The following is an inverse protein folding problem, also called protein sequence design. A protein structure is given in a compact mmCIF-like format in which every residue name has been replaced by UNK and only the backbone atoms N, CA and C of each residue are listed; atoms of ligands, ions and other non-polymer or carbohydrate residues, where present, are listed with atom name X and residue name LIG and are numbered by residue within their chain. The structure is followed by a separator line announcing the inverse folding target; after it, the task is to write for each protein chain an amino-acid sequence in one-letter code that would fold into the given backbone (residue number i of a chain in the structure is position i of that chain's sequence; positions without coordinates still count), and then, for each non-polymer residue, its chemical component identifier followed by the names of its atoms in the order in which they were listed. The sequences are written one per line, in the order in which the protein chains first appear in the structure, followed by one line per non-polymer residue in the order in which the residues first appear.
data_IF_183872213186
#
_entry.id   IF_183872213186
#
_cell.length_a   1.000
_cell.length_b   1.000
_cell.length_c   1.000
_cell.angle_alpha   90.00
_cell.angle_beta   90.00
_cell.angle_gamma   90.00
#
_symmetry.space_group_name_H-M   'P 1'
#
loop_
_entity.id
_entity.type
_entity.pdbx_description
1 polymer ?
#
# COMPACT_ATOMS: atom_id res chain seq x y z
N UNK A 1 -20.32 -19.33 5.63
CA UNK A 1 -19.35 -18.48 5.82
C UNK A 1 -19.54 -16.92 5.21
N UNK A 2 -19.58 -15.49 5.59
CA UNK A 2 -20.21 -14.24 4.94
C UNK A 2 -19.31 -14.42 4.13
N UNK A 3 -19.99 -14.37 2.66
CA UNK A 3 -19.41 -13.93 1.16
C UNK A 3 -19.97 -11.90 1.38
N UNK A 4 -19.05 -11.38 0.97
CA UNK A 4 -19.24 -9.88 0.72
C UNK A 4 -18.30 -9.11 -0.01
N UNK A 5 -18.33 -7.65 0.04
CA UNK A 5 -17.01 -6.72 -0.13
C UNK A 5 -16.82 -6.19 1.06
N UNK A 6 -14.89 -6.31 1.07
CA UNK A 6 -14.29 -5.39 1.62
C UNK A 6 -14.05 -4.22 1.38
N UNK A 7 -14.41 -3.29 1.97
CA UNK A 7 -13.71 -1.69 1.44
C UNK A 7 -12.80 -1.85 2.20
N UNK A 8 -11.50 -1.09 1.52
CA UNK A 8 -10.70 -0.87 2.36
C UNK A 8 -10.45 1.03 1.54
N UNK A 9 -10.08 2.12 2.95
CA UNK A 9 -9.97 3.14 2.51
C UNK A 9 -8.32 3.42 2.85
N UNK A 10 -7.41 3.45 2.06
CA UNK A 10 -6.09 3.96 1.82
C UNK A 10 -5.80 4.94 2.18
N UNK A 11 -5.92 5.85 3.60
CA UNK A 11 -5.87 7.29 3.73
C UNK A 11 -4.74 7.83 3.83
N UNK A 12 -3.58 7.14 4.48
CA UNK A 12 -2.20 7.98 4.80
C UNK A 12 -1.23 7.04 5.36
N UNK A 13 -0.24 7.19 5.19
CA UNK A 13 0.85 6.17 5.93
C UNK A 13 1.66 7.46 6.88
N UNK A 14 2.45 7.02 7.89
CA UNK A 14 3.71 7.99 8.95
C UNK A 14 3.91 7.02 9.54
N UNK A 15 5.64 7.92 9.53
CA UNK A 15 6.68 6.83 10.14
C UNK A 15 7.10 6.13 9.55
N UNK A 16 7.16 6.07 8.19
CA UNK A 16 7.94 5.57 6.83
C UNK A 16 9.26 5.37 7.78
N UNK A 17 9.65 4.13 8.01
CA UNK A 17 11.44 4.01 7.93
C UNK A 17 11.90 4.95 6.78
N UNK A 18 13.01 6.49 7.43
CA UNK A 18 13.02 7.27 6.29
C UNK A 18 14.61 7.09 5.85
N UNK A 19 14.57 6.04 4.93
CA UNK A 19 15.77 5.74 3.93
C UNK A 19 16.24 6.54 3.69
N UNK A 20 15.09 7.71 3.50
CA UNK A 20 16.03 9.28 2.53
C UNK A 20 15.68 10.06 3.60
N UNK A 21 16.41 10.53 4.59
CA UNK A 21 16.18 11.73 4.60
C UNK A 21 16.41 13.09 3.75
N UNK A 22 16.67 13.07 2.73
CA UNK A 22 16.93 14.04 1.82
C UNK A 22 16.69 13.60 0.79
N UNK A 23 16.29 12.73 0.16
CA UNK A 23 15.42 12.57 -1.36
C UNK A 23 13.96 11.99 -1.28
N UNK A 24 13.35 12.83 -2.35
CA UNK A 24 11.92 12.24 -2.63
C UNK A 24 11.79 10.88 -2.28
N UNK A 25 11.66 10.73 -1.09
CA UNK A 25 10.23 9.01 -1.37
C UNK A 25 9.24 9.11 -2.09
N UNK A 26 8.88 8.25 -2.48
CA UNK A 26 7.64 8.16 -3.86
C UNK A 26 7.12 7.13 -3.43
N UNK A 27 6.29 6.53 -1.92
CA UNK A 27 5.86 5.43 -1.61
C UNK A 27 4.71 5.05 -2.26
N UNK A 28 4.31 3.78 -2.53
CA UNK A 28 3.15 3.23 -3.03
C UNK A 28 2.40 2.03 -2.16
N UNK A 29 1.28 1.44 -2.08
CA UNK A 29 0.81 0.52 -1.36
C UNK A 29 0.42 -0.64 -2.08
N UNK A 30 0.58 -1.74 -1.97
CA UNK A 30 -0.01 -2.74 -2.78
C UNK A 30 -0.46 -3.42 -2.10
N UNK A 31 -1.74 -3.86 -2.08
CA UNK A 31 -3.17 -4.63 -1.56
C UNK A 31 -3.44 -5.59 -1.73
N UNK A 32 -2.97 -6.46 -1.44
CA UNK A 32 -2.82 -8.31 -1.51
C UNK A 32 -3.88 -9.04 -0.97
N UNK A 33 -5.37 -9.28 -1.30
CA UNK A 33 -6.35 -10.36 -0.40
C UNK A 33 -6.57 -11.20 -1.56
N UNK A 34 -5.90 -12.13 -1.34
CA UNK A 34 -5.88 -13.76 -1.47
C UNK A 34 -5.87 -13.82 -2.80
N UNK A 35 -6.08 -13.68 -3.95
CA UNK A 35 -5.90 -13.52 -5.79
C UNK A 35 -6.07 -12.63 -6.08
N UNK A 36 -6.57 -11.19 -5.29
CA UNK A 36 -6.46 -9.86 -5.92
C UNK A 36 -5.76 -9.09 -5.20
N UNK A 37 -4.66 -8.65 -6.34
CA UNK A 37 -4.07 -7.58 -5.99
C UNK A 37 -4.39 -6.11 -6.59
N UNK A 38 -4.28 -5.29 -5.53
CA UNK A 38 -4.36 -3.77 -5.98
C UNK A 38 -3.61 -2.93 -5.78
N UNK A 39 -3.00 -2.22 -7.13
CA UNK A 39 -1.54 -0.92 -6.20
C UNK A 39 -2.07 0.38 -6.23
N UNK A 40 -1.74 1.20 -5.33
CA UNK A 40 -2.49 2.51 -5.20
C UNK A 40 -1.36 3.26 -6.18
N UNK A 41 -2.14 4.72 -6.48
CA UNK A 41 -1.20 5.40 -6.89
C UNK A 41 0.26 5.86 -5.70
N UNK A 42 1.40 6.05 -6.32
CA UNK A 42 2.31 6.62 -6.16
C UNK A 42 2.44 8.09 -5.59
N UNK A 43 2.82 8.03 -4.19
CA UNK A 43 2.78 9.49 -3.36
C UNK A 43 3.83 10.14 -4.29
N UNK A 44 4.44 11.09 -4.99
CA UNK A 44 5.23 11.25 -5.16
C UNK A 44 5.18 12.73 -4.41
N UNK A 45 6.44 12.75 -4.26
CA UNK A 45 6.89 14.35 -2.79
C UNK A 45 5.88 14.57 -1.96
N UNK A 46 5.54 13.00 -1.38
CA UNK A 46 5.30 13.35 0.20
C UNK A 46 5.85 12.56 1.05
N UNK A 47 7.60 12.04 0.93
CA UNK A 47 8.20 11.57 1.99
C UNK A 47 8.04 10.77 2.74
N UNK A 48 8.12 10.71 3.78
CA UNK A 48 7.71 10.33 4.87
C UNK A 48 6.36 10.00 5.66
N UNK A 49 5.44 10.82 5.35
CA UNK A 49 3.85 11.09 5.87
C UNK A 49 3.10 11.55 4.23
N UNK A 50 2.69 9.51 3.15
CA UNK A 50 2.41 9.63 2.23
C UNK A 50 0.77 9.93 2.84
N UNK A 51 -0.28 10.47 1.61
CA UNK A 51 -1.60 10.33 1.59
C UNK A 51 -1.76 9.93 0.31
N UNK A 52 -2.92 9.54 0.38
CA UNK A 52 -3.31 8.70 -0.79
C UNK A 52 -4.91 8.94 -1.31
N UNK A 53 -5.51 8.73 -0.36
CA UNK A 53 -7.00 8.78 -0.37
C UNK A 53 -8.21 7.95 -1.03
N UNK A 54 -7.79 6.83 -1.10
CA UNK A 54 -7.56 6.09 -2.19
C UNK A 54 -8.63 5.00 -1.51
N UNK A 55 -9.97 4.69 -2.19
CA UNK A 55 -11.06 3.06 -2.06
C UNK A 55 -10.44 2.03 -2.88
N UNK A 56 -10.26 0.81 -2.08
CA UNK A 56 -10.42 -0.47 -3.01
C UNK A 56 -11.36 -1.23 -2.29
N UNK A 57 -12.30 -1.87 -3.58
CA UNK A 57 -12.65 -2.39 -3.01
C UNK A 57 -12.13 -4.49 -3.44
N UNK A 58 -12.53 -5.30 -2.50
CA UNK A 58 -12.29 -6.62 -2.67
C UNK A 58 -13.28 -7.34 -2.32
N UNK A 59 -13.41 -8.56 -3.51
CA UNK A 59 -14.32 -9.59 -2.79
C UNK A 59 -13.89 -10.88 -2.06
N UNK A 60 -14.46 -10.27 -0.64
CA UNK A 60 -14.76 -11.19 -0.17
C UNK A 60 -15.34 -12.57 -0.34
N UNK A 61 -15.06 -13.75 -0.52
CA UNK A 61 -15.04 -15.07 -0.85
C UNK A 61 -14.59 -16.03 0.09
N UNK A 62 -15.55 -17.48 -0.16
CA UNK A 62 -15.13 -18.18 1.74
C UNK A 62 -13.97 -18.71 1.64
N UNK A 63 -13.28 -18.35 2.84
CA UNK A 63 -11.80 -18.73 2.83
C UNK A 63 -10.63 -17.37 3.16
N UNK A 64 -11.36 -16.06 3.05
CA UNK A 64 -10.89 -14.86 2.64
C UNK A 64 -10.90 -13.86 3.74
N UNK A 65 -9.56 -14.11 4.95
CA UNK A 65 -9.64 -13.80 5.77
C UNK A 65 -8.18 -13.04 6.32
N UNK A 66 -7.62 -12.58 4.98
CA UNK A 66 -6.17 -11.89 5.22
C UNK A 66 -5.50 -10.57 3.97
N UNK A 67 -5.75 -9.55 4.43
CA UNK A 67 -5.37 -8.70 3.82
C UNK A 67 -3.83 -8.42 3.97
N UNK A 68 -2.96 -8.52 3.15
CA UNK A 68 -1.97 -7.73 3.17
C UNK A 68 -1.58 -6.47 2.72
N UNK A 69 -0.85 -5.39 3.20
CA UNK A 69 -0.27 -4.25 2.74
C UNK A 69 0.87 -4.10 2.78
N UNK A 70 1.39 -4.15 1.23
CA UNK A 70 3.24 -4.37 1.52
C UNK A 70 3.18 -2.44 0.89
N UNK A 71 4.08 -1.54 1.32
CA UNK A 71 4.52 -0.45 1.21
C UNK A 71 5.88 -0.91 0.73
N UNK A 72 6.04 0.01 -0.77
CA UNK A 72 7.42 0.10 -1.39
C UNK A 72 7.42 1.87 -1.73
N UNK A 73 8.14 2.01 -2.26
CA UNK A 73 8.96 3.40 -2.29
C UNK A 73 9.45 3.24 -4.23
N UNK A 74 8.96 3.85 -4.56
CA UNK A 74 9.13 4.37 -6.32
C UNK A 74 10.26 4.97 -6.71
N UNK A 75 11.41 4.52 -6.96
CA UNK A 75 12.47 5.27 -7.50
C UNK A 75 12.63 5.01 -9.07
N UNK A 76 12.75 6.43 -9.13
CA UNK A 76 13.00 6.76 -11.16
C UNK A 76 14.24 6.42 -11.24
N UNK A 77 14.98 5.42 -11.53
CA UNK A 77 16.22 5.15 -11.78
C UNK A 77 17.05 3.53 -11.10
N UNK A 78 16.47 3.28 -9.91
CA UNK A 78 16.55 1.94 -9.39
C UNK A 78 16.16 1.19 -9.10
N UNK A 79 15.81 0.42 -8.31
CA UNK A 79 14.74 -0.89 -8.28
C UNK A 79 14.15 -0.56 -7.20
N UNK A 80 12.65 -0.61 -7.48
CA UNK A 80 11.81 0.09 -6.01
C UNK A 80 12.58 -0.62 -4.99
N UNK A 81 12.32 0.02 -3.69
CA UNK A 81 12.84 -0.11 -2.21
C UNK A 81 11.21 -0.71 -1.52
N UNK A 82 12.21 -2.09 -0.71
CA UNK A 82 10.85 -1.94 0.13
C UNK A 82 10.90 -1.55 1.36
N UNK A 83 9.66 -0.69 1.77
CA UNK A 83 9.44 0.09 3.23
C UNK A 83 9.16 -0.83 4.25
N UNK A 84 8.12 -1.86 3.86
CA UNK A 84 7.38 -2.59 4.91
C UNK A 84 6.23 -2.85 4.77
N UNK A 85 5.75 -4.08 5.09
CA UNK A 85 4.50 -5.21 5.11
C UNK A 85 3.68 -5.05 6.48
N UNK A 86 2.44 -5.06 6.38
CA UNK A 86 1.49 -5.64 7.27
C UNK A 86 0.49 -6.67 6.58
N UNK A 87 0.26 -7.80 7.11
CA UNK A 87 -0.81 -8.79 6.54
C UNK A 87 -1.99 -9.26 8.40
#
# INVERSE_FOLDING_TARGET
MPQGKLQVVLVSAKGLENTDFLCNMDPYVLLTCRTQEQKSSVASGKGSEPEWNEDFIFNISEGASELALKIMDSDTGSQDDFVGEVA
#
